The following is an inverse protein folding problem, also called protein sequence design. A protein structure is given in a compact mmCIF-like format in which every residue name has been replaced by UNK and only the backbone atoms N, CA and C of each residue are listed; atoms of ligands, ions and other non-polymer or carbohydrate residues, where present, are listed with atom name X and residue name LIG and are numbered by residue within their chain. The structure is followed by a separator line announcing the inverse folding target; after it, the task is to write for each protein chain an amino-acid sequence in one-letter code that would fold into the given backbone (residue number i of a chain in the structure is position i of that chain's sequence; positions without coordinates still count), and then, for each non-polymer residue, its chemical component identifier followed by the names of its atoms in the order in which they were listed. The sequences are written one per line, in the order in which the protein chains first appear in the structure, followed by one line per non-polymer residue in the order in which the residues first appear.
data_IF_005692994430
#
_entry.id   IF_005692994430
#
_cell.length_a   1.000
_cell.length_b   1.000
_cell.length_c   1.000
_cell.angle_alpha   90.00
_cell.angle_beta   90.00
_cell.angle_gamma   90.00
#
_symmetry.space_group_name_H-M   'P 1'
#
loop_
_entity.id
_entity.type
_entity.pdbx_description
1 polymer ?
#
# COMPACT_ATOMS: atom_id res chain seq x y z
N UNK A 1 -6.97 4.30 13.35
CA UNK A 1 -7.80 5.23 12.57
C UNK A 1 -7.91 4.49 11.39
N UNK A 2 -9.18 4.59 11.43
CA UNK A 2 -10.04 3.21 10.26
C UNK A 2 -10.15 3.77 8.80
N UNK A 3 -9.53 2.89 8.14
CA UNK A 3 -10.06 3.34 6.56
C UNK A 3 -10.59 2.09 6.17
N UNK A 4 -10.73 2.46 4.64
CA UNK A 4 -11.21 1.43 3.62
C UNK A 4 -10.60 1.19 2.46
N UNK A 5 -10.18 0.07 1.83
CA UNK A 5 -9.94 -0.55 1.01
C UNK A 5 -10.76 -1.07 0.08
N UNK A 6 -10.58 -0.76 -1.50
CA UNK A 6 -11.08 -1.92 -2.22
C UNK A 6 -10.30 -2.49 -2.85
N UNK A 7 -10.75 -4.00 -2.61
CA UNK A 7 -10.11 -5.25 -2.98
C UNK A 7 -10.18 -5.62 -4.35
N UNK A 8 -8.79 -6.31 -4.97
CA UNK A 8 -9.02 -6.76 -6.13
C UNK A 8 -10.48 -7.60 -6.76
N UNK A 9 -11.28 -8.01 -6.03
CA UNK A 9 -12.64 -8.41 -6.42
C UNK A 9 -13.49 -7.26 -6.54
N UNK A 10 -13.49 -5.89 -5.95
CA UNK A 10 -14.53 -4.89 -6.24
C UNK A 10 -15.21 -4.50 -4.86
N UNK A 11 -14.96 -5.66 -3.47
CA UNK A 11 -15.49 -5.47 -2.30
C UNK A 11 -14.75 -4.86 -1.78
N UNK A 12 -15.12 -3.89 -0.37
CA UNK A 12 -14.29 -2.77 0.13
C UNK A 12 -14.07 -3.74 1.66
N UNK A 13 -13.51 -3.35 1.88
CA UNK A 13 -12.82 -3.68 3.40
C UNK A 13 -11.92 -2.71 4.27
N UNK A 14 -12.42 -2.96 5.55
CA UNK A 14 -11.94 -2.07 6.37
C UNK A 14 -11.11 -2.23 7.10
N UNK A 15 -9.35 -1.17 7.45
CA UNK A 15 -8.49 -2.10 8.17
C UNK A 15 -8.26 -0.45 8.53
N UNK A 16 -7.08 -0.93 9.78
CA UNK A 16 -6.62 0.17 10.51
C UNK A 16 -4.88 0.22 10.15
N UNK A 17 -4.58 1.92 9.73
CA UNK A 17 -3.92 2.02 9.45
C UNK A 17 -2.59 1.80 10.17
N UNK A 18 -3.11 1.98 11.76
CA UNK A 18 -2.22 1.71 12.79
C UNK A 18 -1.61 0.29 12.85
N UNK A 19 -2.50 -0.61 12.74
CA UNK A 19 -1.83 -2.11 12.10
C UNK A 19 -1.28 -2.31 11.19
N UNK A 20 -1.04 -1.68 9.96
CA UNK A 20 -0.39 -2.13 8.78
C UNK A 20 1.22 -1.74 8.63
N UNK A 21 2.18 -2.39 8.13
CA UNK A 21 3.04 -2.47 7.83
C UNK A 21 3.62 -1.19 6.52
N UNK A 22 4.24 -0.33 6.81
CA UNK A 22 4.64 0.33 6.00
C UNK A 22 5.80 -0.29 4.93
N UNK A 23 5.61 -0.52 3.58
CA UNK A 23 6.45 -1.47 2.48
C UNK A 23 7.58 -0.49 1.92
N UNK A 24 6.92 0.49 1.51
CA UNK A 24 7.46 0.84 0.58
C UNK A 24 6.87 2.44 -0.41
N UNK A 25 7.81 3.54 -0.76
CA UNK A 25 7.50 4.90 -0.98
C UNK A 25 7.90 4.95 -2.61
N UNK A 26 6.85 5.46 -3.68
CA UNK A 26 7.57 5.78 -4.77
C UNK A 26 6.85 6.42 -5.78
N UNK A 27 6.38 6.02 -7.19
CA UNK A 27 5.13 6.47 -7.87
C UNK A 27 4.27 5.32 -8.48
N UNK A 28 3.24 5.89 -8.22
CA UNK A 28 2.28 5.31 -8.98
C UNK A 28 2.01 4.92 -10.28
N UNK A 29 1.81 3.76 -10.81
CA UNK A 29 1.71 3.28 -11.79
C UNK A 29 0.58 3.21 -12.55
N UNK A 30 -0.57 2.89 -11.65
CA UNK A 30 -1.78 2.89 -11.70
C UNK A 30 -2.82 4.47 -12.01
N UNK A 31 -1.77 5.45 -11.17
CA UNK A 31 -2.24 6.68 -11.40
C UNK A 31 -0.89 7.52 -11.64
N UNK A 32 -0.72 7.51 -13.02
CA UNK A 32 0.55 8.57 -13.46
C UNK A 32 1.12 9.77 -12.89
N UNK A 33 2.18 10.34 -12.43
CA UNK A 33 2.23 11.04 -11.79
C UNK A 33 1.99 11.59 -9.77
N UNK A 34 1.80 10.36 -9.35
CA UNK A 34 1.47 10.57 -8.57
C UNK A 34 2.34 9.94 -7.34
N UNK A 35 2.34 10.31 -5.96
CA UNK A 35 3.17 9.71 -5.11
C UNK A 35 2.44 8.81 -4.12
N UNK A 36 2.88 7.16 -4.36
CA UNK A 36 2.27 6.45 -3.62
C UNK A 36 2.64 5.97 -2.46
N UNK A 37 1.94 5.21 -1.65
CA UNK A 37 2.48 4.53 -0.32
C UNK A 37 2.09 2.83 -0.39
N UNK A 38 2.87 1.97 -0.02
CA UNK A 38 2.39 0.82 -0.47
C UNK A 38 2.25 0.76 1.61
N UNK A 39 1.38 -0.27 1.67
CA UNK A 39 1.47 -0.48 3.33
C UNK A 39 1.09 -2.78 2.91
N UNK A 40 1.39 -2.97 3.93
CA UNK A 40 0.73 -4.56 3.79
C UNK A 40 -0.04 -4.80 4.96
N UNK A 41 -1.40 -5.35 5.08
CA UNK A 41 -2.18 -5.61 6.07
C UNK A 41 -1.90 -7.20 6.96
N UNK A 42 -1.03 -7.25 7.60
CA UNK A 42 -0.85 -8.26 8.26
C UNK A 42 -1.69 -9.59 7.99
N UNK A 43 -3.17 -9.04 9.29
CA UNK A 43 -4.43 -9.97 9.28
C UNK A 43 -5.05 -10.73 7.93
N UNK A 44 -4.54 -9.54 6.84
CA UNK A 44 -5.21 -10.06 5.26
C UNK A 44 -4.19 -10.60 4.14
N UNK A 45 -3.16 -10.27 4.72
CA UNK A 45 -2.17 -10.65 4.11
C UNK A 45 -1.88 -9.71 2.21
N UNK A 46 -2.40 -9.15 2.35
CA UNK A 46 -2.77 -7.39 1.39
C UNK A 46 -1.74 -7.00 1.44
N UNK A 47 -1.51 -6.31 0.12
CA UNK A 47 -0.66 -5.26 -0.27
C UNK A 47 -2.18 -3.91 -0.31
N UNK A 48 -1.80 -2.74 -0.16
CA UNK A 48 -2.80 -1.76 -0.13
C UNK A 48 -2.11 -0.76 -0.76
N UNK A 49 -1.89 0.01 -2.10
CA UNK A 49 -1.75 1.15 -2.37
C UNK A 49 -2.49 2.50 -1.84
N UNK A 50 -1.34 2.97 -0.97
CA UNK A 50 -2.28 4.26 0.02
C UNK A 50 -1.85 5.46 -1.35
N UNK A 51 -2.81 5.94 -1.66
CA UNK A 51 -2.59 7.36 -1.78
C UNK A 51 -2.09 8.32 -0.71
N UNK A 52 -0.52 9.23 -1.61
CA UNK A 52 -0.54 10.31 -0.51
C UNK A 52 -1.06 11.52 -1.67
N UNK A 53 -2.26 11.86 -0.84
CA UNK A 53 -3.22 13.21 -1.68
C UNK A 53 -3.67 13.64 0.19
N UNK A 54 -3.63 15.34 -0.51
CA UNK A 54 -4.25 15.61 1.17
C UNK A 54 -6.15 15.08 0.66
N UNK A 55 -6.19 15.18 1.68
CA UNK A 55 -8.27 15.17 1.88
C UNK A 55 -8.49 16.34 1.30
N UNK A 56 -9.60 16.07 0.32
CA UNK A 56 -10.35 17.15 0.02
C UNK A 56 -11.29 18.00 0.25
N UNK A 57 -11.76 19.41 0.32
CA UNK A 57 -12.16 20.20 0.88
C UNK A 57 -13.41 19.79 1.79
N UNK A 58 -13.88 18.43 1.78
CA UNK A 58 -15.03 18.09 2.30
C UNK A 58 -14.23 16.36 3.45
N UNK A 59 -13.21 16.83 3.61
CA UNK A 59 -12.59 15.98 4.29
C UNK A 59 -13.15 14.39 3.68
N UNK A 60 -13.03 14.19 2.36
CA UNK A 60 -13.19 12.60 1.84
C UNK A 60 -12.10 12.07 1.03
N UNK A 61 -11.88 10.93 1.48
CA UNK A 61 -10.90 10.03 0.91
C UNK A 61 -11.11 8.93 -0.08
N UNK A 62 -12.47 8.88 -0.58
CA UNK A 62 -12.90 8.08 -1.77
C UNK A 62 -11.78 7.86 -2.86
N UNK A 63 -11.57 6.45 -3.12
CA UNK A 63 -10.28 5.76 -3.38
C UNK A 63 -8.96 6.29 -3.28
N UNK A 64 -9.05 6.32 -2.71
CA UNK A 64 -7.30 6.55 -1.69
C UNK A 64 -6.42 5.40 -0.87
N UNK A 65 -6.88 4.00 -1.23
CA UNK A 65 -6.40 2.83 -1.35
C UNK A 65 -7.05 1.88 -1.97
N UNK A 66 -6.48 1.20 -2.68
CA UNK A 66 -6.74 -0.26 -3.26
C UNK A 66 -5.83 -1.38 -2.88
N UNK A 67 -5.96 -2.29 -3.06
CA UNK A 67 -5.76 -3.54 -3.18
C UNK A 67 -4.56 -3.65 -4.40
N UNK A 68 -3.39 -4.02 -4.20
CA UNK A 68 -2.70 -4.38 -5.24
C UNK A 68 -2.28 -6.15 -5.33
N UNK A 69 -1.57 -6.41 -6.35
CA UNK A 69 -0.73 -7.64 -6.48
C UNK A 69 0.89 -7.30 -6.57
N UNK A 70 1.00 -8.56 -5.52
CA UNK A 70 2.53 -8.64 -5.32
C UNK A 70 3.37 -8.24 -6.51
N UNK A 71 2.60 -8.94 -7.67
CA UNK A 71 3.45 -8.25 -8.75
C UNK A 71 3.67 -7.23 -9.16
N UNK A 72 2.64 -6.32 -9.40
CA UNK A 72 2.67 -5.28 -9.13
C UNK A 72 3.82 -4.18 -7.74
N UNK A 73 3.54 -4.81 -6.93
CA UNK A 73 4.73 -3.99 -5.94
C UNK A 73 5.85 -4.18 -6.24
N UNK A 74 6.42 -5.35 -7.08
CA UNK A 74 7.42 -5.88 -7.32
C UNK A 74 7.57 -4.53 -9.05
N UNK A 75 6.94 -5.09 -9.62
CA UNK A 75 7.62 -4.26 -11.06
C UNK A 75 7.51 -2.58 -10.73
N UNK A 76 6.14 -2.18 -10.21
CA UNK A 76 6.36 -0.35 -10.16
C UNK A 76 7.23 -0.28 -8.95
N UNK A 77 7.43 -0.59 -7.76
CA UNK A 77 8.31 -0.18 -6.97
C UNK A 77 10.06 -0.81 -7.04
N UNK A 78 10.25 -1.81 -7.59
CA UNK A 78 11.42 -2.42 -8.04
C UNK A 78 11.84 -3.39 -6.37
N UNK A 79 10.78 -3.75 -5.82
CA UNK A 79 11.20 -4.97 -4.71
C UNK A 79 11.37 -6.23 -5.27
N UNK A 80 12.53 -6.81 -4.64
CA UNK A 80 12.71 -8.10 -4.90
C UNK A 80 12.12 -9.20 -4.27
N UNK A 81 11.38 -10.12 -5.17
CA UNK A 81 10.74 -11.09 -4.16
C UNK A 81 11.27 -12.04 -2.47
N UNK A 82 12.44 -11.80 -2.74
CA UNK A 82 13.53 -12.26 -1.36
C UNK A 82 12.94 -10.83 -0.40
N UNK A 83 13.05 -9.56 -0.81
CA UNK A 83 12.49 -8.53 0.23
C UNK A 83 10.70 -9.11 0.58
N UNK A 84 10.03 -9.22 -0.24
CA UNK A 84 8.91 -9.16 -0.33
C UNK A 84 8.70 -10.65 0.77
N UNK A 85 9.42 -11.68 0.87
CA UNK A 85 9.25 -13.10 1.29
C UNK A 85 9.76 -12.52 2.64
N UNK A 86 10.83 -11.52 2.92
CA UNK A 86 11.29 -11.18 4.36
C UNK A 86 10.42 -10.18 5.03
N UNK A 87 9.95 -9.19 4.29
CA UNK A 87 8.10 -8.56 4.94
C UNK A 87 7.37 -9.42 5.32
N UNK A 88 6.66 -10.73 4.70
CA UNK A 88 5.60 -11.31 5.31
C UNK A 88 6.21 -12.53 6.50
N UNK A 89 7.17 -12.84 6.37
CA UNK A 89 8.08 -13.96 7.41
C UNK A 89 8.20 -12.69 8.25
N UNK A 90 8.61 -11.72 8.42
CA UNK A 90 8.58 -10.94 9.73
C UNK A 90 8.28 -9.32 9.76
N UNK A 91 6.86 -8.98 9.67
CA UNK A 91 6.79 -7.76 8.96
C UNK A 91 6.88 -6.92 10.52
N UNK A 92 6.83 -6.81 11.21
CA UNK A 92 7.40 -6.18 12.92
C UNK A 92 8.91 -5.22 12.43
N UNK A 93 9.76 -6.36 11.59
CA UNK A 93 11.19 -6.15 11.32
C UNK A 93 11.39 -4.96 10.21
N UNK A 94 10.25 -4.92 9.24
CA UNK A 94 10.46 -4.35 8.08
C UNK A 94 11.08 -3.10 8.12
N UNK A 95 11.57 -2.79 7.34
CA UNK A 95 11.92 -1.21 7.20
C UNK A 95 11.72 -0.36 6.01
N UNK A 96 10.63 0.32 5.77
CA UNK A 96 10.52 1.00 5.08
C UNK A 96 11.49 1.49 3.82
N UNK A 97 11.08 1.10 2.46
CA UNK A 97 11.76 1.11 1.23
C UNK A 97 11.03 2.50 0.78
N UNK A 98 12.46 3.67 0.13
CA UNK A 98 11.75 4.85 -0.31
C UNK A 98 12.68 4.63 -1.85
N UNK A 99 12.06 4.83 -2.75
CA UNK A 99 11.78 5.02 -4.27
C UNK A 99 11.62 6.23 -4.76
N UNK A 100 11.36 6.64 -4.38
CA UNK A 100 11.24 8.60 -4.94
C UNK A 100 12.23 9.02 -5.18
N UNK A 101 13.75 8.79 -5.77
CA UNK A 101 15.12 8.87 -6.43
C UNK A 101 14.61 9.28 -7.69
#
# INVERSE_FOLDING_TARGET
MQDEYKTLDGSTVAFDLDDVVQVVKGHSQIKQGWQSFIVYNVPTRSFIELRSSPPDYKGNSADEAEEVTEQYVCATFQLEPAQVSTLRASPRKWQLVNRRG
#
